data_IF_773404815847
#
_entry.id   IF_773404815847
#
_cell.length_a   1.000
_cell.length_b   1.000
_cell.length_c   1.000
_cell.angle_alpha   90.00
_cell.angle_beta   90.00
_cell.angle_gamma   90.00
#
_symmetry.space_group_name_H-M   'P 1'
#
loop_
_entity.id
_entity.type
_entity.pdbx_description
1 polymer ?
#
# COMPACT_ATOMS: atom_id res chain seq x y z
N UNK A 1 1.76 3.57 -19.72
CA UNK A 1 0.42 3.99 -19.11
C UNK A 1 0.01 5.26 -18.60
N UNK A 2 0.67 6.38 -17.27
CA UNK A 2 0.61 8.02 -16.88
C UNK A 2 0.98 8.90 -18.35
N UNK A 3 1.86 8.50 -19.21
CA UNK A 3 2.16 9.04 -20.88
C UNK A 3 0.81 8.66 -22.08
N UNK A 4 0.87 7.28 -21.36
CA UNK A 4 -0.14 6.92 -22.79
C UNK A 4 -1.96 7.57 -22.71
N UNK A 5 -2.19 7.21 -21.07
CA UNK A 5 -3.44 8.11 -20.78
C UNK A 5 -3.63 9.69 -21.61
N UNK A 6 -2.22 10.54 -21.25
CA UNK A 6 -2.29 12.07 -21.81
C UNK A 6 -2.64 11.98 -23.24
N UNK A 7 -1.76 10.97 -24.01
CA UNK A 7 -1.88 11.03 -25.64
C UNK A 7 -3.09 10.65 -25.84
N UNK A 8 -4.08 9.90 -25.42
CA UNK A 8 -5.16 9.10 -25.86
C UNK A 8 -6.29 10.53 -25.74
N UNK A 9 -6.15 10.78 -24.13
CA UNK A 9 -6.82 12.33 -23.87
C UNK A 9 -6.89 13.36 -24.89
N UNK A 10 -5.43 13.59 -25.42
CA UNK A 10 -5.42 15.00 -26.23
C UNK A 10 -5.91 14.75 -27.49
N UNK A 11 -5.84 12.66 -27.90
CA UNK A 11 -6.51 12.40 -29.01
C UNK A 11 -7.88 12.62 -29.25
N UNK A 12 -8.42 11.95 -28.65
CA UNK A 12 -9.86 11.65 -28.42
C UNK A 12 -10.59 12.27 -27.39
N UNK A 13 -10.40 13.54 -26.73
CA UNK A 13 -11.08 13.95 -25.69
C UNK A 13 -10.88 13.40 -24.36
N UNK A 14 -10.77 14.46 -23.43
CA UNK A 14 -10.45 13.73 -21.96
C UNK A 14 -11.75 13.40 -21.71
N UNK A 15 -12.89 13.36 -21.56
CA UNK A 15 -14.30 12.98 -21.37
C UNK A 15 -14.79 11.77 -22.29
N UNK A 16 -13.86 11.18 -23.19
CA UNK A 16 -13.95 9.91 -23.52
C UNK A 16 -12.88 8.86 -23.25
N UNK A 17 -12.06 9.36 -22.43
CA UNK A 17 -11.06 8.37 -22.07
C UNK A 17 -11.04 8.13 -20.99
N UNK A 18 -11.33 7.09 -20.54
CA UNK A 18 -11.86 6.09 -18.80
C UNK A 18 -10.57 5.64 -18.29
N UNK A 19 -9.75 6.91 -17.50
CA UNK A 19 -8.52 6.07 -17.15
C UNK A 19 -8.61 5.59 -15.91
N UNK A 20 -8.46 4.73 -15.71
CA UNK A 20 -8.50 3.74 -14.14
C UNK A 20 -6.95 3.05 -14.03
N UNK A 21 -5.72 3.62 -14.43
CA UNK A 21 -4.54 2.88 -14.49
C UNK A 21 -3.83 3.32 -13.09
N UNK A 22 -4.28 4.13 -12.84
CA UNK A 22 -3.23 5.04 -11.40
C UNK A 22 -4.22 5.18 -10.47
N UNK A 23 -3.62 4.30 -9.38
CA UNK A 23 -4.26 4.91 -7.57
C UNK A 23 -3.82 5.95 -7.13
N UNK A 24 -4.25 7.03 -7.98
CA UNK A 24 -4.02 8.80 -7.38
C UNK A 24 -5.28 9.26 -6.78
N UNK A 25 -5.26 9.20 -5.35
CA UNK A 25 -6.18 9.93 -4.44
C UNK A 25 -6.89 11.46 -5.27
N UNK A 26 -8.27 11.23 -5.20
CA UNK A 26 -8.66 12.45 -5.70
C UNK A 26 -9.87 13.24 -4.80
N UNK A 27 -9.71 13.02 -3.54
CA UNK A 27 -10.08 13.51 -2.33
C UNK A 27 -9.04 14.75 -1.93
N UNK A 28 -9.56 16.05 -2.02
CA UNK A 28 -9.23 17.25 -1.03
C UNK A 28 -8.56 16.94 0.26
N UNK A 29 -7.43 17.18 0.65
CA UNK A 29 -6.80 17.33 2.17
C UNK A 29 -7.65 17.64 3.29
N UNK A 30 -8.24 17.32 3.69
CA UNK A 30 -9.39 17.97 5.23
C UNK A 30 -8.59 19.39 5.45
N UNK A 31 -9.68 20.33 5.59
CA UNK A 31 -9.69 21.07 6.10
C UNK A 31 -8.58 21.24 7.58
N UNK A 32 -8.27 21.00 8.18
CA UNK A 32 -7.41 20.43 9.57
C UNK A 32 -6.04 20.97 8.67
N UNK A 33 -5.92 19.85 7.75
CA UNK A 33 -4.31 19.67 7.48
C UNK A 33 -4.13 21.17 6.72
N UNK A 34 -5.10 22.14 5.48
CA UNK A 34 -4.65 22.63 4.67
C UNK A 34 -4.79 24.15 6.23
N UNK A 35 -5.31 24.02 7.10
CA UNK A 35 -4.99 24.60 8.52
C UNK A 35 -3.76 24.84 8.87
N UNK A 36 -3.05 23.55 9.00
CA UNK A 36 -1.61 23.09 9.76
C UNK A 36 -0.85 23.67 8.58
N UNK A 37 -1.33 23.32 7.60
CA UNK A 37 -0.21 24.04 6.40
C UNK A 37 -0.03 25.47 6.12
N UNK A 38 -0.84 26.67 6.71
CA UNK A 38 -0.71 28.02 6.87
C UNK A 38 -0.11 28.10 7.86
N UNK A 39 -0.37 27.78 8.92
CA UNK A 39 -0.34 27.60 10.22
C UNK A 39 1.85 27.27 10.05
N UNK A 40 2.25 26.59 9.91
CA UNK A 40 3.68 26.06 9.24
C UNK A 40 4.34 26.93 8.39
N UNK A 41 3.52 27.51 7.28
CA UNK A 41 3.90 28.06 6.48
C UNK A 41 4.14 29.69 7.11
N UNK A 42 3.58 29.72 8.20
CA UNK A 42 3.89 30.93 9.08
C UNK A 42 5.09 31.11 10.15
N UNK A 43 5.40 29.92 10.12
CA UNK A 43 7.06 30.03 11.20
C UNK A 43 7.89 30.05 10.41
N UNK A 44 8.19 31.66 10.89
CA UNK A 44 9.69 32.04 10.39
C UNK A 44 10.69 32.40 11.67
N UNK A 45 10.45 31.19 12.35
CA UNK A 45 11.72 30.87 13.46
C UNK A 45 12.71 30.96 12.66
N UNK A 46 14.28 31.09 13.43
CA UNK A 46 15.01 30.84 12.88
C UNK A 46 15.55 29.26 13.21
N UNK A 47 15.95 28.69 12.22
CA UNK A 47 16.32 26.77 12.04
C UNK A 47 14.56 26.34 11.41
N UNK A 48 13.75 26.88 11.40
CA UNK A 48 12.65 26.45 11.07
C UNK A 48 12.64 24.89 9.77
N UNK A 49 13.78 25.01 9.14
CA UNK A 49 13.91 24.74 7.73
C UNK A 49 15.16 23.89 7.64
N UNK A 50 15.40 23.91 9.05
CA UNK A 50 17.03 22.90 9.15
C UNK A 50 16.73 22.02 9.03
N UNK A 51 18.33 21.01 9.06
CA UNK A 51 17.93 19.78 9.24
C UNK A 51 17.88 18.99 10.57
N UNK A 52 17.66 17.73 11.33
CA UNK A 52 16.79 17.45 12.52
C UNK A 52 17.71 16.06 12.78
N UNK A 53 17.12 15.28 13.62
CA UNK A 53 17.66 14.23 13.98
C UNK A 53 17.49 13.18 12.82
N UNK A 54 18.04 12.27 12.00
CA UNK A 54 17.91 11.55 11.14
C UNK A 54 16.65 10.13 11.21
N UNK A 55 15.89 10.34 11.98
CA UNK A 55 14.98 10.05 12.54
C UNK A 55 13.69 10.53 12.49
N UNK A 56 13.82 11.75 12.48
CA UNK A 56 12.72 13.12 12.34
C UNK A 56 12.67 13.55 13.35
N UNK A 57 11.48 14.75 13.41
CA UNK A 57 11.37 15.45 14.64
C UNK A 57 10.48 14.67 15.64
N UNK A 58 11.17 15.05 16.85
CA UNK A 58 10.77 14.55 18.73
C UNK A 58 9.15 14.32 18.46
N UNK A 59 9.17 15.64 17.81
CA UNK A 59 7.16 15.75 18.34
C UNK A 59 6.82 15.09 17.12
N UNK A 60 7.12 15.13 16.22
CA UNK A 60 6.48 14.09 15.32
C UNK A 60 5.96 12.72 14.91
N UNK A 61 7.61 12.10 15.34
CA UNK A 61 7.79 11.17 15.97
C UNK A 61 6.71 10.55 17.35
N UNK A 62 6.40 11.37 18.16
CA UNK A 62 5.67 11.40 19.64
C UNK A 62 4.28 11.39 19.29
N UNK A 63 3.55 11.70 17.90
CA UNK A 63 2.02 12.02 17.50
C UNK A 63 2.07 10.46 16.56
N UNK A 64 3.56 10.34 15.83
CA UNK A 64 3.01 8.89 15.19
C UNK A 64 3.15 7.60 15.92
N UNK A 65 3.78 7.95 16.87
CA UNK A 65 3.74 7.04 18.18
C UNK A 65 2.34 6.75 18.86
N UNK A 66 1.96 7.95 18.95
CA UNK A 66 0.06 7.70 19.78
C UNK A 66 -0.26 7.64 18.44
N UNK A 67 -0.57 7.43 16.90
CA UNK A 67 -1.33 7.13 16.17
C UNK A 67 -1.35 5.49 16.26
N UNK A 68 -0.20 4.70 16.38
CA UNK A 68 0.13 3.81 16.19
C UNK A 68 -0.58 3.16 17.27
N UNK A 69 -0.19 3.71 18.64
CA UNK A 69 -0.44 3.10 19.98
C UNK A 69 -2.25 2.75 19.66
N UNK A 70 -2.82 4.10 19.06
CA UNK A 70 -4.19 3.83 18.76
C UNK A 70 -4.70 2.55 18.13
N UNK A 71 -4.09 2.09 17.01
CA UNK A 71 -4.28 1.33 16.16
C UNK A 71 -4.11 0.01 16.26
N UNK A 72 -2.73 0.14 16.94
CA UNK A 72 -2.10 -1.44 16.95
C UNK A 72 -2.39 -1.79 18.69
N UNK A 73 -3.66 -0.78 19.64
CA UNK A 73 -3.77 -1.35 20.97
C UNK A 73 -2.37 -1.87 22.11
N UNK A 74 -1.42 -1.29 21.80
CA UNK A 74 -0.29 -1.17 22.52
C UNK A 74 0.28 0.06 22.38
N UNK A 75 1.15 0.30 23.94
CA UNK A 75 1.92 1.37 23.88
C UNK A 75 3.06 1.63 23.00
N UNK A 76 3.02 2.71 22.42
CA UNK A 76 3.96 2.93 21.27
C UNK A 76 5.09 4.65 21.81
N UNK A 77 6.12 4.19 21.48
CA UNK A 77 7.03 5.83 21.93
C UNK A 77 7.93 5.97 20.43
N UNK A 78 7.83 7.85 21.07
CA UNK A 78 8.97 7.79 19.82
C UNK A 78 10.24 7.25 19.18
N UNK A 79 10.51 6.63 20.30
CA UNK A 79 11.85 5.83 19.89
C UNK A 79 11.41 4.44 18.84
N UNK A 80 10.61 4.07 18.74
CA UNK A 80 9.99 3.26 17.83
C UNK A 80 9.35 3.55 16.64
N UNK A 81 9.66 5.03 15.73
CA UNK A 81 9.54 5.74 15.02
C UNK A 81 10.51 6.42 14.08
N UNK A 82 10.39 6.31 12.36
CA UNK A 82 11.70 6.62 12.10
C UNK A 82 10.74 7.58 10.90
N UNK A 83 10.88 8.93 10.76
CA UNK A 83 10.02 9.69 9.66
C UNK A 83 10.26 9.41 8.01
N UNK A 84 9.76 9.26 7.13
CA UNK A 84 10.40 8.65 5.61
C UNK A 84 9.57 9.53 4.48
N UNK A 85 10.72 9.55 3.70
CA UNK A 85 9.88 10.31 2.23
C UNK A 85 8.59 9.31 1.90
N UNK A 86 7.63 9.08 2.45
CA UNK A 86 6.88 8.16 2.39
C UNK A 86 6.83 6.47 2.61
N UNK A 87 6.04 5.69 2.35
CA UNK A 87 6.36 4.46 2.67
C UNK A 87 7.35 3.55 1.55
N UNK A 88 7.17 4.43 0.40
CA UNK A 88 8.00 3.57 -0.81
C UNK A 88 9.45 3.29 -0.19
N UNK A 89 9.88 4.61 0.48
CA UNK A 89 11.11 4.72 1.06
C UNK A 89 11.43 3.97 2.39
N UNK A 90 10.34 4.20 3.37
CA UNK A 90 10.20 3.35 4.25
C UNK A 90 10.10 2.02 4.06
N UNK A 91 9.62 1.18 3.24
CA UNK A 91 10.00 -0.39 2.80
C UNK A 91 11.31 -0.45 1.98
N UNK A 92 11.87 -0.13 1.19
CA UNK A 92 13.04 0.04 0.56
C UNK A 92 14.39 0.68 2.08
N UNK A 93 13.80 1.50 2.78
CA UNK A 93 14.88 1.15 4.09
C UNK A 93 15.04 -0.16 4.74
N UNK A 94 13.41 -0.46 5.21
CA UNK A 94 13.53 -1.35 5.98
C UNK A 94 14.16 -3.00 5.23
N UNK A 95 13.81 -3.25 4.17
CA UNK A 95 14.33 -4.41 3.30
C UNK A 95 16.11 -4.17 3.60
N UNK A 96 16.48 -2.64 3.10
CA UNK A 96 17.97 -2.58 3.36
C UNK A 96 18.52 -2.97 4.62
N UNK A 97 17.60 -2.85 5.76
CA UNK A 97 18.47 -2.83 7.19
C UNK A 97 18.18 -4.43 7.39
N UNK A 98 17.32 -5.16 6.57
CA UNK A 98 17.50 -6.50 6.96
C UNK A 98 17.99 -7.64 6.29
N UNK A 99 18.02 -7.06 4.68
CA UNK A 99 18.14 -8.15 3.61
C UNK A 99 20.35 -8.44 3.55
N UNK A 100 20.61 -9.36 3.27
CA UNK A 100 21.85 -9.73 2.91
C UNK A 100 22.20 -10.04 0.98
N UNK A 101 22.58 -10.02 0.30
CA UNK A 101 22.65 -10.84 -0.88
C UNK A 101 22.28 -11.84 -1.20
N UNK A 102 21.25 -12.75 -1.55
CA UNK A 102 21.17 -13.86 -1.59
C UNK A 102 19.84 -14.23 -0.88
N UNK A 103 19.84 -13.19 0.19
CA UNK A 103 18.20 -13.88 1.13
C UNK A 103 16.87 -13.70 0.12
N UNK A 104 15.97 -13.74 0.82
CA UNK A 104 14.33 -13.75 0.32
C UNK A 104 13.09 -12.91 1.22
N UNK A 105 12.48 -12.60 0.66
CA UNK A 105 11.98 -11.64 1.41
C UNK A 105 10.14 -12.70 0.45
N UNK A 106 9.65 -12.92 1.57
CA UNK A 106 7.67 -13.38 0.54
C UNK A 106 7.22 -12.51 1.06
N UNK A 107 6.09 -12.71 -0.28
CA UNK A 107 5.08 -12.16 -0.39
C UNK A 107 3.95 -12.92 -1.10
N UNK A 108 2.63 -12.48 -0.92
CA UNK A 108 1.30 -12.80 -0.65
C UNK A 108 0.92 -12.10 -2.45
N UNK A 109 0.85 -13.40 -3.42
CA UNK A 109 0.66 -12.45 -4.73
C UNK A 109 -1.00 -12.63 -4.58
N UNK A 110 -1.68 -11.46 -5.30
CA UNK A 110 -1.15 -10.41 -5.78
C UNK A 110 -0.45 -9.72 -5.06
N UNK A 111 0.47 -8.64 -5.22
CA UNK A 111 1.10 -7.63 -4.78
C UNK A 111 1.46 -6.68 -5.31
N UNK A 112 1.69 -5.44 -4.59
CA UNK A 112 2.10 -4.20 -5.29
C UNK A 112 3.35 -4.31 -6.21
N UNK A 113 3.65 -4.06 -7.41
CA UNK A 113 4.68 -4.46 -8.24
C UNK A 113 5.91 -3.89 -7.43
N UNK A 114 6.19 -2.75 -6.89
CA UNK A 114 7.56 -2.15 -6.91
C UNK A 114 7.88 -2.90 -5.80
N UNK A 115 7.86 -4.01 -4.91
CA UNK A 115 8.18 -4.54 -3.55
C UNK A 115 9.32 -5.37 -4.52
N UNK A 116 9.37 -6.14 -6.22
CA UNK A 116 10.26 -6.64 -6.64
C UNK A 116 11.62 -5.61 -6.56
N UNK A 117 11.14 -4.69 -6.89
CA UNK A 117 12.17 -3.67 -7.30
C UNK A 117 12.85 -3.25 -6.02
N UNK A 118 12.28 -3.07 -5.07
CA UNK A 118 12.92 -2.84 -3.81
C UNK A 118 13.86 -3.84 -2.99
N UNK A 119 13.21 -4.85 -3.36
CA UNK A 119 13.84 -6.11 -2.80
C UNK A 119 14.93 -6.52 -3.58
N UNK A 120 15.15 -6.22 -4.82
CA UNK A 120 15.98 -6.69 -5.80
C UNK A 120 17.28 -5.85 -5.81
N UNK A 121 17.11 -4.29 -5.29
CA UNK A 121 17.67 -3.28 -5.91
C UNK A 121 19.16 -3.77 -4.48
N UNK A 122 18.38 -4.32 -3.28
CA UNK A 122 19.09 -4.38 -1.73
C UNK A 122 19.75 -5.70 -1.96
N UNK A 123 20.42 -6.87 -3.54
CA UNK A 123 20.46 -8.05 -3.78
C UNK A 123 19.80 -9.02 -3.18
N UNK A 124 18.63 -9.17 -2.81
CA UNK A 124 17.78 -9.80 -2.39
C UNK A 124 16.62 -10.70 -3.56
N UNK A 125 15.40 -11.85 -3.36
CA UNK A 125 14.73 -12.23 -4.47
C UNK A 125 13.52 -12.21 -3.86
N UNK A 126 12.71 -11.78 -4.20
CA UNK A 126 10.94 -11.64 -4.06
C UNK A 126 10.83 -13.04 -4.10
N UNK A 127 9.89 -13.50 -3.21
CA UNK A 127 9.09 -14.89 -3.64
C UNK A 127 7.73 -14.69 -3.27
N UNK A 128 7.28 -14.91 -4.34
CA UNK A 128 5.58 -14.98 -4.34
C UNK A 128 4.95 -15.95 -3.62
N UNK A 129 4.29 -15.98 -3.06
CA UNK A 129 3.31 -17.48 -2.69
C UNK A 129 1.92 -17.00 -3.05
N UNK A 130 1.36 -17.80 -3.39
CA UNK A 130 -0.43 -18.04 -3.76
C UNK A 130 -1.51 -17.20 -2.35
N UNK A 131 -2.25 -16.82 -3.08
CA UNK A 131 -3.47 -16.49 -2.34
C UNK A 131 -4.55 -17.30 -2.34
N UNK A 132 -5.36 -17.38 -1.44
CA UNK A 132 -6.67 -18.24 -1.47
C UNK A 132 -7.36 -17.70 -2.67
N UNK A 133 -8.97 -18.20 -3.46
CA UNK A 133 -9.15 -17.56 -4.29
C UNK A 133 -10.31 -16.12 -4.04
N UNK A 134 -10.58 -16.17 -3.04
CA UNK A 134 -11.23 -14.78 -2.50
C UNK A 134 -9.70 -13.70 -1.93
N UNK A 135 -8.59 -14.16 -2.37
CA UNK A 135 -7.43 -12.97 -2.17
C UNK A 135 -7.19 -12.96 -0.53
N UNK A 136 -7.53 -13.94 0.14
CA UNK A 136 -7.36 -14.32 1.90
C UNK A 136 -6.09 -14.99 1.35
N UNK A 137 -5.11 -15.07 3.14
CA UNK A 137 -4.02 -15.47 3.20
C UNK A 137 -3.83 -16.78 2.94
N UNK A 138 -2.84 -17.68 2.53
CA UNK A 138 -3.02 -19.04 2.31
C UNK A 138 -1.70 -19.42 3.39
N UNK A 139 -1.80 -19.35 4.74
CA UNK A 139 -1.08 -19.51 5.43
C UNK A 139 -0.32 -20.76 5.25
N UNK A 140 -0.60 -21.23 5.04
CA UNK A 140 0.45 -23.03 4.26
C UNK A 140 1.14 -22.94 3.57
N UNK A 141 1.00 -21.77 2.31
CA UNK A 141 1.99 -21.89 1.23
C UNK A 141 2.89 -20.81 1.62
N UNK A 142 2.68 -19.98 2.39
CA UNK A 142 3.83 -19.01 3.10
C UNK A 142 4.66 -20.02 4.06
N UNK A 143 4.28 -20.98 4.90
CA UNK A 143 4.74 -21.66 5.69
C UNK A 143 5.81 -22.63 4.80
N UNK A 144 4.94 -23.18 4.13
CA UNK A 144 6.04 -24.17 2.90
C UNK A 144 7.31 -23.45 2.49
N UNK A 145 7.04 -21.90 2.34
CA UNK A 145 8.12 -20.63 1.40
C UNK A 145 9.06 -20.83 2.44
N UNK A 146 8.66 -20.82 3.62
CA UNK A 146 10.01 -20.35 4.31
C UNK A 146 11.06 -20.87 4.74
N UNK A 147 12.04 -20.67 4.89
CA UNK A 147 13.74 -21.12 4.88
C UNK A 147 14.56 -20.20 5.38
N UNK A 148 15.81 -20.65 5.67
CA UNK A 148 16.80 -20.48 6.15
C UNK A 148 17.30 -19.04 5.75
N UNK A 149 16.93 -18.94 4.44
CA UNK A 149 17.27 -16.88 3.46
C UNK A 149 16.08 -16.72 4.17
N UNK A 150 14.73 -17.04 4.22
CA UNK A 150 13.84 -16.06 4.54
C UNK A 150 13.73 -14.54 5.72
N UNK A 151 13.73 -13.38 5.29
CA UNK A 151 14.27 -12.17 6.42
C UNK A 151 13.34 -11.72 6.77
N UNK A 152 11.99 -12.02 5.54
CA UNK A 152 10.90 -10.97 6.01
C UNK A 152 9.83 -11.25 5.32
N UNK A 153 8.64 -11.35 5.44
CA UNK A 153 7.17 -11.58 4.68
C UNK A 153 6.63 -10.16 4.77
N UNK A 154 6.36 -9.73 3.75
CA UNK A 154 5.58 -8.23 3.10
C UNK A 154 4.20 -8.77 3.10
N UNK A 155 3.12 -7.81 3.88
CA UNK A 155 1.68 -8.13 4.07
C UNK A 155 1.11 -6.99 3.72
N UNK A 156 0.62 -6.53 2.99
CA UNK A 156 -0.48 -5.43 2.09
C UNK A 156 -1.64 -5.45 2.79
N UNK A 157 -2.49 -4.49 3.51
CA UNK A 157 -3.69 -4.43 3.86
C UNK A 157 -4.49 -3.34 4.20
N UNK A 158 -5.09 -2.72 4.09
CA UNK A 158 -6.30 -3.01 2.70
C UNK A 158 -5.03 -3.40 1.42
N UNK A 159 -5.67 -4.33 0.83
CA UNK A 159 -4.42 -4.81 -0.39
C UNK A 159 -4.75 -3.73 -1.61
N UNK A 160 -3.56 -3.55 -2.18
CA UNK A 160 -2.89 -3.06 -3.63
C UNK A 160 -2.43 -4.45 -4.27
N UNK A 161 -3.27 -5.09 -5.08
CA UNK A 161 -4.80 -4.52 -6.21
C UNK A 161 -6.08 -5.19 -5.95
N UNK A 162 -6.37 -5.90 -4.63
CA UNK A 162 -7.44 -6.53 -4.34
C UNK A 162 -8.44 -5.53 -3.49
N UNK A 163 -7.85 -5.08 -2.84
CA UNK A 163 -8.96 -4.12 -1.77
C UNK A 163 -9.17 -5.33 -0.64
N UNK A 164 -8.85 -5.99 -0.29
CA UNK A 164 -8.71 -7.17 0.61
C UNK A 164 -8.47 -7.13 1.77
N UNK A 165 -8.68 -6.98 3.11
CA UNK A 165 -8.57 -6.90 4.39
C UNK A 165 -8.08 -8.25 4.54
N UNK A 166 -7.15 -8.42 5.73
CA UNK A 166 -6.87 -9.94 5.89
C UNK A 166 -7.28 -9.85 7.35
N UNK A 167 -8.28 -10.94 7.77
CA UNK A 167 -8.49 -11.02 9.40
C UNK A 167 -8.01 -10.87 10.04
N UNK A 168 -8.20 -10.74 11.22
CA UNK A 168 -7.87 -10.76 12.35
C UNK A 168 -7.03 -12.18 12.60
N UNK A 169 -8.21 -13.38 12.43
CA UNK A 169 -7.45 -14.95 12.33
C UNK A 169 -6.31 -15.35 11.32
N UNK A 170 -6.47 -14.91 10.33
CA UNK A 170 -5.38 -15.01 9.21
C UNK A 170 -3.96 -14.01 9.97
N UNK A 171 -4.24 -13.08 10.39
CA UNK A 171 -3.46 -12.30 11.00
C UNK A 171 -2.30 -13.02 12.01
N UNK A 172 -2.95 -13.86 12.99
CA UNK A 172 -2.69 -15.01 13.98
C UNK A 172 -2.03 -16.02 13.64
N UNK A 173 -2.66 -16.32 12.76
CA UNK A 173 -2.05 -17.96 12.08
C UNK A 173 -0.83 -17.70 11.21
N UNK A 174 -0.65 -16.85 10.34
CA UNK A 174 0.78 -16.06 9.77
C UNK A 174 1.67 -15.92 10.96
N UNK A 175 1.22 -15.22 12.16
CA UNK A 175 2.07 -14.58 13.34
C UNK A 175 2.54 -15.90 13.72
N UNK A 176 1.52 -16.61 14.24
CA UNK A 176 2.39 -18.17 14.86
C UNK A 176 2.91 -19.01 13.73
N UNK A 177 2.43 -18.87 13.01
CA UNK A 177 3.70 -19.97 11.68
C UNK A 177 5.08 -19.26 11.91
N UNK A 178 5.16 -18.02 11.89
CA UNK A 178 6.26 -17.23 11.83
C UNK A 178 7.07 -17.65 13.12
N UNK A 179 6.51 -17.17 14.36
CA UNK A 179 6.92 -17.95 15.82
C UNK A 179 7.79 -19.03 15.62
N UNK A 180 6.66 -20.13 14.84
CA UNK A 180 7.23 -21.37 14.68
C UNK A 180 8.62 -21.59 14.44
N UNK A 181 8.75 -20.94 12.99
CA UNK A 181 9.46 -21.28 12.18
C UNK A 181 10.94 -20.49 13.05
N UNK A 182 10.93 -19.52 13.87
CA UNK A 182 11.97 -18.53 14.31
C UNK A 182 12.30 -19.12 15.00
N UNK A 183 11.50 -19.66 16.09
CA UNK A 183 12.54 -20.94 17.40
C UNK A 183 13.04 -22.34 16.30
N UNK A 184 12.17 -22.47 15.36
CA UNK A 184 12.89 -24.02 14.90
C UNK A 184 14.35 -23.72 14.15
N UNK A 185 14.56 -22.46 13.47
CA UNK A 185 15.71 -22.07 12.16
C UNK A 185 16.78 -21.16 13.77
N UNK A 186 16.28 -20.74 14.75
CA UNK A 186 17.17 -19.46 15.25
C UNK A 186 16.48 -18.63 15.17
N UNK A 187 16.40 -17.79 13.96
CA UNK A 187 15.86 -16.55 13.03
C UNK A 187 14.87 -16.09 12.76
N UNK A 188 14.14 -14.98 13.56
CA UNK A 188 12.48 -14.65 13.46
C UNK A 188 12.71 -13.56 12.12
N UNK A 189 11.90 -14.15 10.98
CA UNK A 189 11.69 -12.90 9.91
C UNK A 189 10.38 -12.39 10.22
N UNK A 190 10.89 -10.66 9.81
CA UNK A 190 10.34 -9.31 10.31
C UNK A 190 9.04 -9.69 9.39
N UNK A 191 7.89 -8.99 9.94
CA UNK A 191 6.70 -9.11 9.69
C UNK A 191 6.36 -7.56 9.24
N UNK A 192 6.77 -7.22 8.00
CA UNK A 192 6.50 -6.00 7.02
C UNK A 192 5.00 -5.40 6.70
N UNK A 193 4.40 -5.00 7.44
CA UNK A 193 3.02 -4.59 7.17
C UNK A 193 2.98 -3.19 6.30
N UNK A 194 2.48 -3.05 5.52
CA UNK A 194 2.30 -1.76 4.30
C UNK A 194 1.12 -1.22 4.79
N UNK A 195 0.71 -0.27 4.93
CA UNK A 195 -0.44 0.21 5.76
C UNK A 195 -1.32 1.48 5.30
N UNK A 196 -0.89 2.04 4.02
CA UNK A 196 -1.34 2.85 3.08
C UNK A 196 -2.51 3.58 3.10
N UNK A 197 -3.52 2.63 3.09
CA UNK A 197 -4.80 2.35 2.98
C UNK A 197 -5.49 2.13 4.26
N UNK A 198 -4.98 2.04 5.46
CA UNK A 198 -5.88 1.89 6.51
C UNK A 198 -6.75 2.38 7.10
N UNK A 199 -7.31 3.73 6.88
CA UNK A 199 -8.20 4.39 7.20
C UNK A 199 -9.43 4.21 6.09
N UNK A 200 -8.96 3.90 4.50
CA UNK A 200 -9.68 3.65 3.74
C UNK A 200 -10.67 2.01 3.83
N UNK A 201 -11.44 1.54 5.06
CA UNK A 201 -12.59 0.55 4.84
C UNK A 201 -14.13 0.75 4.78
N UNK A 202 -14.47 -0.02 4.36
CA UNK A 202 -16.04 -0.38 3.58
C UNK A 202 -16.78 -1.22 4.46
N UNK A 203 -18.16 -1.13 4.70
CA UNK A 203 -19.09 -1.89 5.00
C UNK A 203 -18.87 -2.66 6.47
N UNK A 204 -18.17 -1.41 7.54
CA UNK A 204 -17.76 -2.22 8.95
C UNK A 204 -16.57 -3.17 9.03
N UNK A 205 -15.77 -3.03 7.79
CA UNK A 205 -14.57 -3.84 7.86
C UNK A 205 -13.36 -3.27 8.65
N UNK A 206 -12.62 -3.76 9.40
CA UNK A 206 -11.70 -3.58 10.45
C UNK A 206 -10.02 -3.74 9.89
N UNK A 207 -8.98 -3.30 9.91
CA UNK A 207 -7.92 -3.87 9.84
C UNK A 207 -7.18 -3.82 11.13
N UNK A 208 -6.83 -5.57 11.55
CA UNK A 208 -6.45 -6.02 12.82
C UNK A 208 -5.08 -5.70 12.95
N UNK A 209 -4.77 -5.29 14.47
CA UNK A 209 -3.40 -4.59 14.78
C UNK A 209 -2.47 -6.17 14.84
N UNK A 210 -1.27 -5.94 14.29
CA UNK A 210 -0.13 -6.79 14.36
C UNK A 210 0.74 -6.66 15.54
N UNK A 211 0.99 -5.71 16.08
CA UNK A 211 1.98 -5.78 17.59
C UNK A 211 1.24 -6.58 18.25
N UNK A 212 0.19 -6.55 19.35
CA UNK A 212 -0.22 -8.05 20.03
C UNK A 212 0.32 -9.30 19.58
N UNK A 213 -0.14 -9.42 18.34
CA UNK A 213 0.05 -10.98 17.46
C UNK A 213 1.88 -11.19 17.00
N UNK A 214 2.87 -10.55 16.57
CA UNK A 214 3.92 -10.67 16.78
C UNK A 214 5.06 -9.53 17.09
N UNK A 215 6.32 -10.20 17.77
CA UNK A 215 7.19 -8.73 18.36
C UNK A 215 8.03 -8.48 17.23
N UNK A 216 8.38 -9.11 16.41
CA UNK A 216 9.01 -8.75 14.69
C UNK A 216 7.98 -8.10 13.77
N UNK A 217 6.91 -7.82 13.93
CA UNK A 217 6.31 -6.71 13.45
C UNK A 217 6.90 -5.35 13.43
N UNK A 218 6.43 -5.04 11.95
CA UNK A 218 6.73 -3.39 11.96
C UNK A 218 5.67 -3.06 10.74
N UNK A 219 4.80 -2.12 11.24
CA UNK A 219 4.27 -1.30 10.23
C UNK A 219 5.21 -0.17 9.26
N UNK A 220 4.61 0.35 7.89
CA UNK A 220 5.06 1.15 7.09
C UNK A 220 4.00 2.01 6.56
N UNK A 221 3.93 3.08 6.42
CA UNK A 221 2.46 3.71 5.86
C UNK A 221 3.24 4.95 5.14
N UNK A 222 2.08 5.88 4.85
CA UNK A 222 2.48 7.55 4.35
C UNK A 222 1.10 7.96 4.48
N UNK A 223 0.51 9.24 4.72
CA UNK A 223 -0.27 10.41 4.59
C UNK A 223 -0.83 10.76 3.29
N UNK A 224 -0.31 9.87 1.99
CA UNK A 224 -0.34 10.11 0.67
C UNK A 224 -1.87 9.17 0.51
N UNK A 225 -2.40 8.28 0.76
CA UNK A 225 -3.89 8.01 0.86
C UNK A 225 -5.02 8.72 1.72
N UNK A 226 -5.00 8.57 2.84
CA UNK A 226 -5.46 8.90 3.87
C UNK A 226 -5.63 10.04 4.44
N UNK A 227 -4.63 11.22 3.73
CA UNK A 227 -4.81 12.46 4.06
C UNK A 227 -5.00 13.30 2.58
N UNK A 228 -4.72 12.32 1.86
CA UNK A 228 -4.92 13.55 -0.14
C UNK A 228 -3.40 13.96 -0.06
N UNK A 229 -2.34 13.25 0.54
CA UNK A 229 -1.03 14.30 0.45
C UNK A 229 0.01 13.54 -0.28
N UNK A 230 -0.38 12.40 -1.69
CA UNK A 230 0.38 11.72 -2.50
C UNK A 230 2.06 12.57 -3.01
N UNK A 231 1.73 13.82 -2.97
CA UNK A 231 3.06 14.74 -3.56
C UNK A 231 3.70 15.14 -2.42
N UNK A 232 3.55 15.28 -1.22
CA UNK A 232 4.07 15.56 -0.08
C UNK A 232 4.96 15.11 0.52
N UNK A 233 4.76 13.55 0.31
CA UNK A 233 6.09 12.39 0.29
C UNK A 233 5.91 12.29 1.40
N UNK A 234 5.57 12.28 2.13
CA UNK A 234 5.82 12.14 3.75
C UNK A 234 5.03 10.86 4.44
N UNK A 235 5.62 10.03 5.47
CA UNK A 235 5.49 8.67 5.91
C UNK A 235 6.43 8.25 7.04
N UNK A 236 6.00 6.78 7.45
CA UNK A 236 7.06 6.62 8.70
C UNK A 236 7.07 5.21 8.69
N UNK A 237 7.93 4.38 9.36
CA UNK A 237 8.04 3.11 9.88
C UNK A 237 7.94 3.14 11.40
N UNK A 238 7.18 2.25 11.95
CA UNK A 238 7.00 1.94 13.13
C UNK A 238 7.09 0.34 13.27
N UNK A 239 8.58 0.30 14.47
CA UNK A 239 8.79 -0.86 14.76
C UNK A 239 7.89 -1.49 16.26
N UNK A 240 7.84 -2.74 15.95
CA UNK A 240 6.67 -2.86 17.54
C UNK A 240 7.71 -2.70 19.04
N UNK A 241 7.07 -1.89 19.90
CA UNK A 241 8.16 -1.59 21.19
C UNK A 241 8.74 -2.87 21.88
N UNK A 242 7.83 -4.23 21.27
CA UNK A 242 8.33 -5.12 22.40
C UNK A 242 9.09 -6.50 21.43
N UNK A 243 9.88 -5.72 20.45
CA UNK A 243 10.86 -6.25 19.24
C UNK A 243 12.24 -6.48 20.56
N UNK A 244 12.92 -7.30 20.24
CA UNK A 244 14.24 -7.73 21.19
C UNK A 244 15.05 -6.71 20.56
N UNK A 245 15.35 -6.81 19.38
CA UNK A 245 16.13 -5.99 18.23
C UNK A 245 15.63 -4.74 18.23
N UNK A 246 15.01 -3.92 19.04
CA UNK A 246 14.01 -2.68 18.27
C UNK A 246 15.37 -1.37 18.42
N UNK A 247 16.32 -1.50 18.79
CA UNK A 247 17.22 -0.61 19.03
C UNK A 247 18.19 -0.27 17.87
N UNK A 248 18.67 -1.70 17.45
CA UNK A 248 19.64 -1.89 16.24
C UNK A 248 18.74 -1.82 15.28
N UNK A 249 17.54 -2.57 15.19
CA UNK A 249 16.77 -2.71 13.90
C UNK A 249 16.33 -1.10 13.39
N UNK A 250 16.01 0.19 14.66
CA UNK A 250 15.92 1.48 14.27
C UNK A 250 17.21 2.22 13.71
N UNK A 251 18.52 1.69 14.82
CA UNK A 251 19.32 2.21 14.18
C UNK A 251 19.79 2.05 12.81
N UNK A 252 20.03 0.54 12.22
CA UNK A 252 20.25 0.11 10.83
C UNK A 252 18.96 0.46 9.91
N UNK A 253 17.75 0.66 9.97
CA UNK A 253 16.83 0.78 9.14
C UNK A 253 17.22 2.94 9.63
N UNK A 254 17.10 3.76 10.13
CA UNK A 254 17.64 4.92 9.98
C UNK A 254 18.84 5.32 9.32
N UNK A 255 20.24 4.28 9.44
CA UNK A 255 21.43 4.43 8.61
C UNK A 255 20.31 4.11 7.04
N UNK A 256 19.80 2.87 6.85
CA UNK A 256 19.82 2.91 5.52
C UNK A 256 18.50 3.62 4.88
N UNK A 257 18.14 4.49 5.48
CA UNK A 257 17.12 5.56 4.99
C UNK A 257 18.05 6.78 4.63
N UNK A 258 19.02 7.04 5.64
CA UNK A 258 20.27 8.34 5.44
C UNK A 258 20.81 8.22 4.01
N UNK A 259 21.32 6.98 4.09
CA UNK A 259 22.38 6.63 2.95
C UNK A 259 21.55 6.21 1.94
N UNK A 260 20.18 5.90 1.23
CA UNK A 260 19.40 6.16 0.53
C UNK A 260 19.79 7.50 -0.33
N UNK A 261 20.22 8.21 0.17
CA UNK A 261 20.04 9.77 -0.17
C UNK A 261 18.70 10.77 0.12
N UNK A 262 18.10 10.31 1.17
CA UNK A 262 16.98 11.19 1.34
C UNK A 262 17.35 11.68 2.64
N UNK A 263 18.61 11.66 3.56
CA UNK A 263 18.53 12.22 4.51
C UNK A 263 17.35 12.05 6.14
N UNK A 264 16.86 12.86 5.70
CA UNK A 264 15.46 13.35 6.42
C UNK A 264 14.39 13.02 5.67
N UNK A 265 13.05 12.95 5.87
CA UNK A 265 11.94 13.02 5.47
C UNK A 265 11.43 14.73 5.66
N UNK A 266 10.58 15.60 4.44
CA UNK A 266 10.56 16.90 4.55
C UNK A 266 10.17 17.39 5.78
N UNK A 267 11.07 18.51 6.41
CA UNK A 267 10.98 19.30 7.63
C UNK A 267 9.28 19.61 7.60
N UNK A 268 8.89 20.63 6.36
CA UNK A 268 7.76 21.30 6.66
C UNK A 268 6.68 20.17 6.60
N UNK A 269 6.61 19.11 5.94
CA UNK A 269 5.28 18.26 5.73
C UNK A 269 5.55 17.37 7.42
N UNK A 270 6.19 16.74 7.58
CA UNK A 270 6.68 16.99 9.88
C UNK A 270 5.68 17.15 10.53
N UNK A 271 5.80 18.51 9.96
CA UNK A 271 5.37 19.78 11.12
C UNK A 271 3.69 19.22 11.23
N UNK A 272 3.58 19.88 9.73
CA UNK A 272 2.15 19.31 9.22
C UNK A 272 1.36 18.26 9.83
N UNK A 273 2.27 17.46 9.44
CA UNK A 273 1.07 15.75 9.96
C UNK A 273 1.58 15.68 11.21
N UNK A 274 2.39 16.33 12.20
CA UNK A 274 2.03 16.40 13.30
C UNK A 274 1.14 16.55 13.97
N UNK A 275 0.42 18.09 13.28
CA UNK A 275 -0.77 18.87 13.77
C UNK A 275 -2.05 18.39 13.21
N UNK A 276 -1.86 17.53 12.19
CA UNK A 276 -3.29 17.02 11.64
C UNK A 276 -3.15 15.45 11.23
N UNK A 277 -2.52 14.46 11.77
CA UNK A 277 -2.70 12.87 11.65
C UNK A 277 -3.92 12.50 11.88
N UNK A 278 -4.57 12.99 12.33
CA UNK A 278 -5.77 12.47 13.00
C UNK A 278 -6.98 13.61 12.66
N UNK A 279 -6.87 14.18 11.73
CA UNK A 279 -7.67 15.00 10.92
C UNK A 279 -9.06 14.01 10.16
N UNK A 280 -10.45 14.42 9.90
CA UNK A 280 -11.19 13.25 9.79
C UNK A 280 -11.43 13.37 7.75
N UNK A 281 -11.70 12.08 7.74
CA UNK A 281 -11.74 12.23 6.17
C UNK A 281 -13.33 11.56 5.58
N UNK A 282 -14.04 11.59 5.35
CA UNK A 282 -15.27 11.15 4.54
C UNK A 282 -14.61 10.12 3.10
N UNK A 283 -14.43 8.97 3.38
CA UNK A 283 -14.51 8.31 2.27
C UNK A 283 -15.53 7.27 1.53
N UNK A 284 -16.89 8.35 2.04
CA UNK A 284 -18.41 7.59 1.42
C UNK A 284 -18.22 8.35 -0.24
N UNK A 285 -17.55 8.89 -0.96
CA UNK A 285 -17.20 8.65 -2.25
C UNK A 285 -16.24 8.07 -2.92
N UNK A 286 -16.00 7.46 -1.92
CA UNK A 286 -15.36 6.42 -2.49
C UNK A 286 -16.10 4.99 -2.14
N UNK A 287 -16.66 4.86 -1.43
CA UNK A 287 -17.82 3.83 -0.93
C UNK A 287 -18.37 3.87 -2.04
N UNK A 288 -19.42 4.65 -2.80
CA UNK A 288 -20.15 5.02 -3.87
C UNK A 288 -19.44 4.98 -5.17
N UNK A 289 -18.35 4.82 -5.52
CA UNK A 289 -17.72 4.44 -6.71
C UNK A 289 -16.99 2.81 -6.57
N UNK A 290 -16.89 2.63 -5.79
CA UNK A 290 -16.62 1.13 -5.62
C UNK A 290 -18.19 0.87 -6.23
N UNK A 291 -19.39 1.02 -5.57
CA UNK A 291 -20.44 0.01 -5.75
C UNK A 291 -20.88 0.43 -7.08
N UNK A 292 -20.56 1.80 -7.63
CA UNK A 292 -20.97 2.02 -8.94
C UNK A 292 -20.32 1.01 -10.09
N UNK A 293 -18.96 0.80 -9.63
CA UNK A 293 -17.85 -0.16 -10.43
C UNK A 293 -18.15 -1.53 -10.36
N UNK A 294 -18.67 -1.91 -9.32
CA UNK A 294 -18.84 -2.79 -9.56
C UNK A 294 -20.56 -3.52 -10.05
N UNK A 295 -21.32 -2.29 -10.11
CA UNK A 295 -22.79 -2.56 -11.26
C UNK A 295 -22.04 -2.03 -12.86
N UNK A 296 -21.10 -1.38 -12.98
CA UNK A 296 -20.42 -1.74 -14.48
C UNK A 296 -19.68 -2.82 -14.61
N UNK A 297 -19.37 -3.67 -14.41
CA UNK A 297 -18.86 -4.71 -13.92
C UNK A 297 -19.94 -5.95 -13.86
N UNK A 298 -20.46 -5.84 -13.11
CA UNK A 298 -21.44 -7.20 -13.15
C UNK A 298 -22.39 -7.14 -14.78
N UNK A 299 -22.65 -5.86 -14.97
CA UNK A 299 -23.16 -5.48 -16.17
C UNK A 299 -22.80 -5.85 -17.67
N UNK A 300 -21.33 -6.29 -17.73
CA UNK A 300 -20.18 -6.44 -18.47
C UNK A 300 -20.00 -8.15 -18.35
N UNK A 301 -20.48 -8.29 -16.91
CA UNK A 301 -20.33 -9.93 -16.77
C UNK A 301 -18.88 -10.54 -16.18
N UNK A 302 -18.42 -9.43 -15.69
CA UNK A 302 -17.03 -9.61 -15.69
C UNK A 302 -16.53 -9.66 -14.01
N UNK A 303 -16.11 -10.88 -13.84
CA UNK A 303 -15.95 -11.41 -12.08
C UNK A 303 -15.01 -10.73 -11.47
N UNK A 304 -14.85 -10.49 -10.00
CA UNK A 304 -14.65 -9.31 -9.15
C UNK A 304 -14.47 -10.34 -7.87
N UNK A 305 -13.66 -10.22 -6.97
CA UNK A 305 -14.01 -10.09 -5.29
C UNK A 305 -14.11 -8.57 -4.56
N UNK A 306 -15.43 -8.56 -4.23
CA UNK A 306 -15.73 -7.45 -3.45
C UNK A 306 -14.71 -6.99 -2.96
N UNK A 307 -14.18 -5.77 -2.95
CA UNK A 307 -13.44 -5.23 -2.41
C UNK A 307 -13.82 -4.50 -0.77
N UNK A 308 -13.25 -4.67 0.52
CA UNK A 308 -13.19 -3.95 1.88
C UNK A 308 -12.38 -2.87 1.84
N UNK A 309 -11.53 -2.16 1.44
CA UNK A 309 -10.69 -1.00 1.45
C UNK A 309 -9.97 -0.95 0.30
N UNK A 310 -9.20 0.19 0.70
CA UNK A 310 -8.47 0.93 -0.92
C UNK A 310 -9.24 1.61 -1.69
N UNK A 311 -8.86 1.51 -2.70
CA UNK A 311 -9.65 2.04 -4.23
C UNK A 311 -9.32 1.35 -4.92
N UNK A 312 -8.99 -0.42 -5.16
CA UNK A 312 -9.05 -0.81 -6.60
C UNK A 312 -9.97 -2.29 -6.21
N UNK A 313 -10.09 -2.71 -7.74
CA UNK A 313 -11.01 -4.01 -7.47
C UNK A 313 -9.94 -4.23 -8.29
N UNK A 314 -9.81 -5.86 -8.53
CA UNK A 314 -8.88 -6.69 -9.01
C UNK A 314 -9.56 -7.94 -9.42
N UNK A 315 -10.17 -7.72 -10.74
CA UNK A 315 -11.40 -8.29 -11.60
C UNK A 315 -10.78 -9.19 -12.70
N UNK A 316 -11.30 -10.32 -12.99
CA UNK A 316 -10.94 -11.35 -13.75
C UNK A 316 -11.14 -11.46 -15.25
N UNK A 317 -10.09 -11.85 -15.48
CA UNK A 317 -10.12 -11.05 -17.66
C UNK A 317 -11.20 -12.77 -17.81
N UNK A 318 -11.89 -12.13 -18.89
CA UNK A 318 -13.14 -12.71 -19.27
C UNK A 318 -12.51 -14.02 -20.10
N UNK A 319 -13.26 -15.44 -20.12
CA UNK A 319 -12.99 -16.46 -20.63
C UNK A 319 -12.27 -16.48 -21.84
N UNK A 320 -12.91 -16.11 -22.79
CA UNK A 320 -12.43 -16.04 -24.20
C UNK A 320 -11.00 -15.54 -24.14
N UNK A 321 -9.87 -15.01 -23.09
CA UNK A 321 -8.72 -14.83 -23.23
C UNK A 321 -8.33 -15.26 -22.19
N UNK A 322 -8.44 -16.18 -21.43
CA UNK A 322 -7.71 -17.48 -20.29
C UNK A 322 -6.80 -16.72 -19.85
N UNK A 323 -5.91 -17.10 -19.83
CA UNK A 323 -4.36 -15.97 -18.74
C UNK A 323 -3.74 -14.90 -19.60
N UNK A 324 -4.69 -14.39 -20.60
CA UNK A 324 -3.40 -13.28 -21.11
C UNK A 324 -4.52 -12.37 -21.10
N UNK A 325 -4.27 -11.50 -19.45
CA UNK A 325 -3.90 -10.44 -18.94
C UNK A 325 -3.60 -9.00 -20.13
N UNK A 326 -2.49 -9.31 -20.71
CA UNK A 326 -2.14 -8.41 -21.53
C UNK A 326 -3.18 -7.78 -22.87
N UNK A 327 -3.62 -8.79 -23.42
CA UNK A 327 -4.48 -9.03 -24.75
C UNK A 327 -5.69 -8.24 -24.23
N UNK A 328 -6.59 -8.53 -22.69
CA UNK A 328 -7.68 -8.20 -22.72
C UNK A 328 -7.36 -6.85 -22.59
N UNK A 329 -6.33 -6.13 -21.59
CA UNK A 329 -6.24 -4.60 -21.20
C UNK A 329 -5.67 -4.13 -22.87
N UNK A 330 -5.45 -4.61 -23.54
CA UNK A 330 -5.07 -3.99 -24.64
C UNK A 330 -6.70 -3.97 -25.63
N UNK A 331 -7.97 -4.65 -25.68
CA UNK A 331 -9.03 -4.49 -26.34
C UNK A 331 -9.97 -3.69 -25.28
N UNK A 332 -9.57 -3.73 -23.57
CA UNK A 332 -9.71 -2.16 -22.84
C UNK A 332 -9.36 -0.83 -23.80
N UNK A 333 -7.96 -0.98 -23.62
CA UNK A 333 -7.42 0.26 -24.43
C UNK A 333 -8.01 0.78 -26.26
N UNK A 334 -8.55 -0.07 -26.39
CA UNK A 334 -8.75 0.37 -27.62
C UNK A 334 -10.24 0.65 -27.61
N UNK A 335 -11.44 0.67 -26.86
CA UNK A 335 -12.21 0.84 -25.88
C UNK A 335 -12.59 1.95 -25.35
N UNK A 336 -10.87 2.43 -25.38
CA UNK A 336 -10.73 4.38 -24.48
C UNK A 336 -10.43 3.72 -22.82
N UNK A 337 -10.32 2.45 -22.45
CA UNK A 337 -10.75 1.83 -21.09
C UNK A 337 -9.52 1.96 -20.44
N UNK A 338 -8.54 2.28 -19.71
CA UNK A 338 -7.13 2.12 -19.19
C UNK A 338 -7.12 1.51 -17.86
N UNK A 339 -6.59 -0.09 -17.70
CA UNK A 339 -6.54 -0.65 -16.93
C UNK A 339 -4.71 -1.10 -16.76
N UNK A 340 -4.60 -1.33 -15.62
CA UNK A 340 -3.08 -2.55 -15.15
C UNK A 340 -3.15 -3.86 -15.51
N UNK A 341 -2.42 -4.25 -16.25
CA UNK A 341 -2.85 -5.96 -16.58
C UNK A 341 -2.25 -6.67 -15.12
N UNK A 342 -2.97 -7.70 -14.91
CA UNK A 342 -2.25 -8.51 -13.12
C UNK A 342 -1.24 -9.04 -13.14
N UNK A 343 -0.66 -9.31 -14.45
CA UNK A 343 0.62 -9.80 -14.31
C UNK A 343 2.02 -9.18 -13.91
N UNK A 344 1.75 -7.96 -14.16
CA UNK A 344 2.41 -6.74 -13.30
C UNK A 344 2.40 -6.70 -11.45
N UNK A 345 1.10 -7.69 -11.18
CA UNK A 345 0.77 -7.61 -9.71
C UNK A 345 1.30 -9.15 -9.58
N UNK A 346 2.43 -10.22 -10.38
CA UNK A 346 2.44 -11.51 -10.02
C UNK A 346 1.01 -12.04 -10.06
N UNK A 347 0.33 -12.03 -10.79
CA UNK A 347 -1.23 -12.85 -11.21
C UNK A 347 -1.56 -12.30 -12.81
N UNK A 348 -1.08 -13.61 -13.27
CA UNK A 348 -1.75 -13.41 -14.65
C UNK A 348 -3.29 -13.79 -14.57
N UNK A 349 -4.13 -13.20 -15.44
CA UNK A 349 -5.97 -13.36 -15.78
C UNK A 349 -6.54 -12.87 -15.07
N UNK A 350 -5.84 -11.62 -14.23
CA UNK A 350 -6.34 -10.68 -13.85
C UNK A 350 -5.92 -9.32 -14.42
N UNK A 351 -6.56 -8.13 -14.11
CA UNK A 351 -6.77 -6.69 -14.40
C UNK A 351 -7.22 -5.90 -12.86
N UNK A 352 -6.56 -4.59 -12.74
CA UNK A 352 -6.32 -3.80 -11.78
C UNK A 352 -7.05 -2.82 -12.14
N UNK A 353 -8.21 -2.22 -11.71
CA UNK A 353 -9.23 -0.88 -11.96
C UNK A 353 -9.28 -0.19 -10.66
N UNK A 354 -8.63 1.10 -10.50
CA UNK A 354 -8.20 2.03 -9.51
C UNK A 354 -9.44 2.97 -9.72
N UNK A 355 -10.71 3.18 -8.80
CA UNK A 355 -11.86 3.66 -8.55
C UNK A 355 -11.64 5.26 -8.38
N UNK A 356 -10.57 5.62 -7.93
CA UNK A 356 -9.91 7.20 -7.54
C UNK A 356 -10.29 7.78 -8.67
N UNK A 357 -11.51 7.81 -9.56
CA UNK A 357 -11.98 8.84 -10.40
C UNK A 357 -13.12 9.36 -10.11
N UNK A 358 -13.79 10.80 -10.98
CA UNK A 358 -14.73 10.43 -10.84
C UNK A 358 -15.78 9.84 -11.02
N UNK A 359 -17.11 10.09 -10.36
CA UNK A 359 -18.32 9.06 -10.69
C UNK A 359 -19.17 9.37 -12.19
N UNK A 360 -18.58 10.07 -12.86
CA UNK A 360 -19.21 9.98 -14.21
C UNK A 360 -18.50 9.74 -15.54
N UNK A 361 -16.85 9.05 -14.80
CA UNK A 361 -15.95 8.52 -15.59
C UNK A 361 -16.32 7.08 -15.22
N UNK A 362 -16.36 7.14 -14.02
CA UNK A 362 -17.20 5.43 -14.27
C UNK A 362 -18.53 4.71 -14.86
N UNK A 363 -19.53 5.46 -14.36
CA UNK A 363 -20.69 5.39 -14.88
C UNK A 363 -20.94 5.39 -16.81
N UNK A 364 -20.13 6.52 -17.37
CA UNK A 364 -19.84 6.55 -18.98
C UNK A 364 -19.14 5.75 -19.46
N UNK A 365 -18.21 4.78 -18.35
CA UNK A 365 -17.35 3.52 -19.02
C UNK A 365 -18.41 2.38 -19.37
N UNK A 366 -19.71 1.90 -18.71
CA UNK A 366 -20.18 0.87 -18.77
C UNK A 366 -19.89 0.32 -20.18
N UNK A 367 -20.32 0.92 -21.38
CA UNK A 367 -20.49 0.41 -22.34
C UNK A 367 -19.50 -0.21 -22.88
N UNK A 368 -18.24 0.95 -22.78
CA UNK A 368 -16.96 0.24 -23.23
C UNK A 368 -16.51 -0.78 -22.36
N UNK A 369 -16.74 -0.79 -21.17
CA UNK A 369 -16.06 -2.58 -20.40
C UNK A 369 -17.66 -3.87 -20.73
N UNK A 370 -18.76 -3.51 -21.45
CA UNK A 370 -19.35 -4.47 -21.83
C UNK A 370 -18.81 -5.21 -23.42
N UNK A 371 -18.21 -3.91 -23.81
CA UNK A 371 -18.05 -4.41 -25.36
C UNK A 371 -16.68 -5.10 -25.32
N UNK A 372 -15.98 -4.27 -24.23
CA UNK A 372 -14.31 -5.52 -24.02
C UNK A 372 -14.75 -7.03 -23.54
N UNK A 373 -15.68 -7.22 -22.96
CA UNK A 373 -15.38 -8.23 -21.85
C UNK A 373 -16.33 -9.11 -22.91
N UNK A 374 -17.16 -8.46 -23.86
CA UNK A 374 -17.71 -9.26 -24.99
C UNK A 374 -17.01 -9.48 -26.40
N UNK A 375 -15.57 -8.99 -26.28
CA UNK A 375 -14.69 -9.18 -27.73
C UNK A 375 -14.11 -10.63 -27.80
N UNK A 376 -14.09 -10.93 -29.10
CA UNK A 376 -13.38 -12.10 -29.49
C UNK A 376 -11.62 -11.78 -29.31
N UNK A 377 -10.70 -12.72 -28.83
CA UNK A 377 -9.79 -12.47 -28.84
C UNK A 377 -8.64 -12.59 -30.27
#
# INVERSE_FOLDING_TARGET
MFEEGKILKAKYGADKVYDFSLGNPDLDPPQEVLDAIKEVAADTSHGAHGYMSNAGYDECRAAMAQKESQEQGVKVDASCVIMTVGAASAISSVIKALIMPGEEVIVPAPFFAEYTHYVKNHGGTLVPVPTKKDFSLDVGAIKAALNKKTVAVIINSPNNPTGKIYSAAEIRELCSALKEFGKECGRYPYLICDEPYRAIVYDGAEVPPVFPEYEYAVVVTSFAKNLSLPGERVGYICCNPANPEKADFIAATTMAFRISGCVNAPAFFQKVVAKSWNAPVDYSSYLKRRDLLMDVLDNAGIEYVRPQGAFYIFAKVPEAFGDDDSAFVEVLEKNLVLCAPGKGFGMKGYFRIAYCVDEKTIVNSREAFYKAAHASK
#
